data_IF_180997290356
#
_entry.id   IF_180997290356
#
_cell.length_a   1.000
_cell.length_b   1.000
_cell.length_c   1.000
_cell.angle_alpha   90.00
_cell.angle_beta   90.00
_cell.angle_gamma   90.00
#
_symmetry.space_group_name_H-M   'P 1'
#
loop_
_entity.id
_entity.type
_entity.pdbx_description
1 polymer ?
#
# COMPACT_ATOMS: atom_id res chain seq x y z
N UNK A 1 -8.24 17.33 13.16
CA UNK A 1 -8.62 17.12 12.01
C UNK A 1 -7.59 17.73 10.78
N UNK A 2 -6.41 18.53 11.56
CA UNK A 2 -5.82 19.18 10.17
C UNK A 2 -4.34 19.13 9.64
N UNK A 3 -3.83 17.72 10.68
CA UNK A 3 -2.65 17.38 10.56
C UNK A 3 -2.50 15.95 8.99
N UNK A 4 -3.49 15.97 8.55
CA UNK A 4 -4.56 14.44 7.32
C UNK A 4 -3.51 15.69 5.61
N UNK A 5 -3.63 16.55 5.89
CA UNK A 5 -2.95 17.15 4.30
C UNK A 5 -1.59 18.04 4.29
N UNK A 6 -0.95 18.03 4.91
CA UNK A 6 0.05 19.08 5.11
C UNK A 6 1.54 18.38 5.26
N UNK A 7 1.56 16.79 4.98
CA UNK A 7 2.89 15.87 5.27
C UNK A 7 2.85 15.35 4.11
N UNK A 8 3.37 15.26 3.11
CA UNK A 8 4.09 14.98 1.79
C UNK A 8 3.03 14.02 1.02
N UNK A 9 3.04 14.65 -0.28
CA UNK A 9 2.57 13.60 -1.12
C UNK A 9 3.01 11.78 -0.79
N UNK A 10 4.34 11.27 -0.80
CA UNK A 10 4.75 10.55 -0.14
C UNK A 10 4.05 9.49 1.21
N UNK A 11 3.49 10.27 1.93
CA UNK A 11 2.80 9.51 2.73
C UNK A 11 1.38 8.87 2.64
N UNK A 12 0.68 9.36 1.50
CA UNK A 12 -0.15 8.60 0.86
C UNK A 12 0.51 7.09 0.01
N UNK A 13 1.59 7.32 -0.26
CA UNK A 13 1.76 6.19 -0.91
C UNK A 13 2.12 4.68 0.24
N UNK A 14 2.32 5.21 1.08
CA UNK A 14 2.97 4.58 2.65
C UNK A 14 1.15 4.00 3.03
N UNK A 15 0.43 4.67 2.80
CA UNK A 15 -1.18 4.35 3.19
C UNK A 15 -1.90 3.43 2.57
N UNK A 16 -1.61 3.54 1.14
CA UNK A 16 -2.02 3.19 -0.11
C UNK A 16 -2.41 1.58 0.15
N UNK A 17 -3.96 1.32 -0.01
CA UNK A 17 -4.53 -0.32 0.48
C UNK A 17 -3.63 -1.13 -0.03
N UNK A 18 -3.37 -2.31 0.67
CA UNK A 18 -2.87 -3.32 0.00
C UNK A 18 -3.52 -4.03 -1.23
N UNK A 19 -3.52 -5.04 -2.19
CA UNK A 19 -4.17 -6.02 -2.69
C UNK A 19 -3.07 -7.45 -2.65
N UNK A 20 -4.12 -7.70 -1.52
CA UNK A 20 -3.67 -8.99 -0.62
C UNK A 20 -4.34 -10.35 -1.58
N UNK A 21 -3.62 -11.34 -2.12
CA UNK A 21 -4.46 -12.43 -2.02
C UNK A 21 -4.93 -12.72 -3.58
N UNK A 22 -3.53 -12.03 -4.16
CA UNK A 22 -3.60 -11.95 -5.47
C UNK A 22 -2.17 -12.49 -6.16
N UNK A 23 -1.96 -12.93 -7.30
CA UNK A 23 -0.86 -13.26 -8.01
C UNK A 23 -1.31 -12.17 -9.26
N UNK A 24 0.59 -11.79 -8.91
CA UNK A 24 0.54 -10.79 -9.83
C UNK A 24 1.49 -10.89 -10.73
N UNK A 25 1.09 -10.83 -12.40
CA UNK A 25 2.29 -10.32 -13.26
C UNK A 25 2.65 -8.88 -13.14
N UNK A 26 3.76 -8.21 -12.59
CA UNK A 26 4.18 -7.29 -12.65
C UNK A 26 5.13 -6.93 -14.14
N UNK A 27 4.65 -5.86 -14.87
CA UNK A 27 5.97 -5.38 -16.16
C UNK A 27 6.22 -3.88 -15.79
N UNK A 28 7.76 -4.47 -15.97
CA UNK A 28 8.53 -3.09 -15.85
C UNK A 28 8.88 -2.66 -17.00
N UNK A 29 8.51 -1.42 -18.11
CA UNK A 29 8.21 -0.84 -18.89
C UNK A 29 9.58 -0.14 -19.57
N UNK A 30 10.05 -0.34 -20.83
CA UNK A 30 11.18 -0.18 -21.80
C UNK A 30 11.21 -0.38 -23.11
N UNK A 31 11.79 0.84 -23.84
CA UNK A 31 11.98 0.53 -25.22
C UNK A 31 12.87 -0.69 -25.54
N UNK A 32 14.09 0.44 -25.19
CA UNK A 32 15.57 -0.20 -25.48
C UNK A 32 16.04 -1.70 -24.93
N UNK A 33 16.08 -2.00 -23.95
CA UNK A 33 15.89 -2.70 -22.88
C UNK A 33 15.19 -3.85 -22.54
N UNK A 34 14.45 -4.13 -23.88
CA UNK A 34 13.11 -4.91 -23.70
C UNK A 34 12.16 -4.95 -21.85
N UNK A 35 10.78 -5.07 -22.07
CA UNK A 35 9.61 -4.77 -21.08
C UNK A 35 10.29 -6.12 -19.68
N UNK A 36 10.34 -5.92 -18.55
CA UNK A 36 11.04 -7.33 -17.80
C UNK A 36 9.67 -7.58 -17.08
N UNK A 37 9.62 -9.37 -17.47
CA UNK A 37 7.69 -9.67 -16.67
C UNK A 37 8.55 -10.32 -15.70
N UNK A 38 7.86 -10.03 -14.76
CA UNK A 38 8.02 -10.73 -13.55
C UNK A 38 6.67 -11.29 -12.63
N UNK A 39 6.21 -12.98 -12.00
CA UNK A 39 5.33 -13.18 -11.48
C UNK A 39 5.94 -13.23 -10.28
N UNK A 40 5.11 -12.79 -9.17
CA UNK A 40 5.01 -13.02 -8.26
C UNK A 40 3.33 -13.54 -7.64
N UNK A 41 3.62 -14.68 -6.50
CA UNK A 41 2.62 -15.33 -5.55
C UNK A 41 1.60 -14.16 -4.79
N UNK A 42 0.49 -14.51 -3.81
CA UNK A 42 -0.37 -14.09 -3.19
C UNK A 42 0.54 -14.08 -2.15
N UNK A 43 2.04 -13.93 -1.57
CA UNK A 43 2.55 -14.14 -0.71
C UNK A 43 3.59 -13.06 -1.07
N UNK A 44 3.62 -12.69 -2.35
CA UNK A 44 4.90 -12.12 -2.86
C UNK A 44 6.25 -12.66 -3.41
N UNK A 45 6.13 -13.82 -2.79
CA UNK A 45 7.15 -14.99 -3.61
C UNK A 45 7.57 -14.88 -4.90
N UNK A 46 8.29 -14.69 -5.62
CA UNK A 46 8.75 -14.66 -7.10
C UNK A 46 9.05 -16.31 -7.60
N UNK A 47 8.12 -16.46 -8.64
CA UNK A 47 7.66 -17.74 -9.57
C UNK A 47 8.37 -17.54 -10.82
N UNK A 48 8.52 -16.40 -11.42
CA UNK A 48 9.34 -16.42 -12.41
C UNK A 48 9.63 -15.47 -13.40
N UNK A 49 10.46 -15.34 -14.26
CA UNK A 49 10.99 -13.96 -14.96
C UNK A 49 11.51 -14.11 -16.01
N UNK A 50 11.08 -13.38 -17.18
CA UNK A 50 11.49 -13.04 -18.48
C UNK A 50 11.73 -11.74 -19.00
N UNK A 51 12.46 -11.63 -20.36
CA UNK A 51 12.32 -10.11 -20.72
C UNK A 51 11.68 -10.17 -22.19
N UNK A 52 10.91 -9.44 -22.49
CA UNK A 52 9.95 -8.98 -23.81
C UNK A 52 10.39 -7.97 -24.66
N UNK A 53 10.60 -8.22 -25.97
CA UNK A 53 10.60 -6.74 -26.69
C UNK A 53 9.45 -6.18 -27.41
N UNK A 54 8.29 -5.64 -26.96
CA UNK A 54 6.97 -5.60 -27.71
C UNK A 54 7.43 -4.07 -28.31
N UNK A 55 7.95 -3.12 -27.94
CA UNK A 55 8.05 -1.88 -28.35
C UNK A 55 9.11 -1.54 -29.74
N UNK A 56 9.49 -0.33 -30.16
CA UNK A 56 10.72 -0.35 -30.85
C UNK A 56 11.90 -0.24 -30.15
N UNK A 57 13.41 -0.45 -30.51
CA UNK A 57 13.73 -0.88 -32.25
C UNK A 57 13.38 -2.38 -32.34
N UNK A 58 12.94 -3.38 -31.50
CA UNK A 58 12.55 -4.73 -31.72
C UNK A 58 11.35 -5.21 -32.71
N UNK A 59 10.47 -4.63 -31.79
CA UNK A 59 8.91 -4.85 -32.30
C UNK A 59 8.79 -6.11 -32.80
N UNK A 60 8.73 -6.51 -31.88
CA UNK A 60 8.13 -8.27 -31.38
C UNK A 60 6.87 -8.04 -30.36
N UNK A 61 6.14 -7.52 -31.41
CA UNK A 61 4.42 -7.09 -30.01
C UNK A 61 4.03 -9.03 -30.29
N UNK A 62 3.44 -9.68 -31.25
CA UNK A 62 2.90 -10.72 -31.02
C UNK A 62 3.58 -11.81 -29.89
N UNK A 63 5.29 -11.81 -30.19
CA UNK A 63 6.02 -12.77 -28.96
C UNK A 63 5.57 -12.40 -27.55
N UNK A 64 5.71 -10.73 -27.57
CA UNK A 64 5.51 -10.59 -26.16
C UNK A 64 4.35 -10.62 -25.86
N UNK A 65 2.80 -10.75 -26.79
CA UNK A 65 1.42 -10.95 -26.39
C UNK A 65 1.44 -12.27 -25.54
N UNK A 66 2.22 -13.40 -26.67
CA UNK A 66 2.09 -14.76 -26.58
C UNK A 66 2.92 -15.84 -25.09
N UNK A 67 3.62 -14.58 -24.84
CA UNK A 67 4.70 -14.85 -23.31
C UNK A 67 3.44 -14.66 -22.71
N UNK A 68 3.25 -13.27 -22.39
CA UNK A 68 2.01 -12.84 -21.36
C UNK A 68 0.70 -13.83 -21.22
N UNK A 69 0.62 -14.17 -22.44
CA UNK A 69 -0.95 -15.24 -22.19
C UNK A 69 -0.68 -16.63 -21.63
N UNK A 70 0.44 -17.37 -22.34
CA UNK A 70 1.36 -18.31 -21.35
C UNK A 70 1.53 -18.12 -19.86
N UNK A 71 1.56 -17.15 -19.74
CA UNK A 71 2.39 -17.13 -18.24
C UNK A 71 0.57 -16.19 -17.59
N UNK A 72 -0.25 -15.98 -18.07
CA UNK A 72 -1.65 -15.25 -17.08
C UNK A 72 -2.03 -17.52 -17.23
N UNK A 73 -2.26 -17.81 -17.86
CA UNK A 73 -2.99 -19.14 -17.84
C UNK A 73 -2.23 -19.86 -17.19
N UNK A 74 -0.59 -19.98 -17.06
CA UNK A 74 0.11 -21.09 -16.34
C UNK A 74 0.42 -20.43 -14.59
N UNK A 75 0.49 -19.56 -14.55
CA UNK A 75 0.35 -18.97 -13.07
C UNK A 75 -0.67 -18.55 -12.17
N UNK A 76 -2.39 -19.07 -12.80
CA UNK A 76 -3.27 -18.23 -12.46
C UNK A 76 -3.48 -16.56 -12.30
N UNK A 77 -2.60 -15.85 -13.02
CA UNK A 77 -2.41 -14.30 -12.57
C UNK A 77 -3.64 -13.86 -12.24
N UNK A 78 -4.32 -12.93 -11.35
CA UNK A 78 -5.29 -12.58 -10.88
C UNK A 78 -5.12 -10.82 -11.65
N UNK A 79 -3.76 -10.37 -11.67
CA UNK A 79 -3.81 -8.76 -11.79
C UNK A 79 -2.44 -8.64 -12.65
N UNK A 80 -2.77 -7.53 -13.43
CA UNK A 80 -0.98 -7.32 -14.48
C UNK A 80 -1.33 -5.61 -13.70
N UNK A 81 0.47 -5.55 -13.20
CA UNK A 81 0.57 -4.24 -13.22
C UNK A 81 1.79 -3.65 -13.89
N UNK A 82 2.01 -2.71 -14.41
CA UNK A 82 2.85 -1.65 -14.50
C UNK A 82 3.05 -0.63 -14.91
N UNK A 83 4.88 -0.58 -14.24
CA UNK A 83 5.06 0.31 -14.41
C UNK A 83 4.91 1.70 -15.00
N UNK A 84 4.83 2.93 -13.94
CA UNK A 84 4.51 3.95 -14.94
C UNK A 84 5.66 5.45 -15.87
N UNK A 85 6.73 3.76 -15.96
CA UNK A 85 7.75 4.60 -16.64
C UNK A 85 7.91 4.83 -18.30
N UNK A 86 9.11 4.86 -18.85
CA UNK A 86 8.98 5.59 -20.37
C UNK A 86 8.30 3.80 -20.86
N UNK A 87 7.72 3.79 -22.12
CA UNK A 87 6.71 2.78 -22.48
C UNK A 87 5.31 2.59 -22.11
N UNK A 88 5.35 2.54 -20.59
CA UNK A 88 4.12 2.58 -19.80
C UNK A 88 3.23 2.34 -21.07
N UNK A 89 2.69 3.29 -21.55
CA UNK A 89 1.61 3.57 -22.04
C UNK A 89 1.37 2.41 -23.23
N UNK A 90 2.69 2.41 -24.35
CA UNK A 90 2.82 1.76 -25.11
C UNK A 90 2.23 0.10 -24.44
N UNK A 91 2.68 0.05 -23.46
CA UNK A 91 2.37 -1.32 -23.08
C UNK A 91 1.14 -1.91 -22.18
N UNK A 92 -0.10 -0.74 -21.51
CA UNK A 92 -1.04 -0.57 -21.34
C UNK A 92 -1.76 -1.01 -22.55
N UNK A 93 -1.66 -0.25 -24.04
CA UNK A 93 -2.27 -0.66 -24.97
C UNK A 93 -2.33 -2.16 -25.71
N UNK A 94 -1.16 -3.00 -25.31
CA UNK A 94 -0.46 -4.30 -25.46
C UNK A 94 -0.96 -5.24 -24.81
N UNK A 95 -1.16 -4.92 -23.00
CA UNK A 95 -2.03 -5.39 -22.14
C UNK A 95 -3.75 -5.26 -22.52
N UNK A 96 -4.04 -4.49 -22.77
CA UNK A 96 -5.70 -4.53 -22.98
C UNK A 96 -5.88 -5.11 -24.42
N UNK A 97 -5.21 -5.27 -25.26
CA UNK A 97 -5.12 -6.11 -26.19
C UNK A 97 -5.13 -7.68 -25.97
N UNK A 98 -4.78 -8.04 -25.48
CA UNK A 98 -4.65 -8.80 -24.40
C UNK A 98 -6.09 -9.67 -23.61
N UNK A 99 -6.65 -8.83 -23.39
CA UNK A 99 -7.79 -8.60 -22.50
C UNK A 99 -8.80 -9.39 -23.25
N UNK A 100 -9.27 -8.83 -24.75
CA UNK A 100 -10.39 -8.85 -25.78
C UNK A 100 -9.70 -10.50 -26.13
N UNK A 101 -8.59 -10.93 -25.79
CA UNK A 101 -8.30 -12.60 -26.67
C UNK A 101 -8.22 -13.79 -25.60
N UNK A 102 -8.29 -13.19 -24.01
CA UNK A 102 -8.38 -13.64 -23.13
C UNK A 102 -9.77 -14.36 -22.56
N UNK A 103 -10.38 -15.20 -22.12
CA UNK A 103 -11.61 -15.47 -21.71
C UNK A 103 -11.24 -15.81 -20.46
N UNK A 104 -10.82 -14.42 -19.45
CA UNK A 104 -10.87 -14.13 -18.03
C UNK A 104 -11.16 -13.28 -17.55
N UNK A 105 -11.71 -12.93 -16.28
CA UNK A 105 -11.90 -11.62 -16.28
C UNK A 105 -10.56 -11.04 -15.43
N UNK A 106 -9.77 -10.21 -16.20
CA UNK A 106 -8.53 -9.66 -16.30
C UNK A 106 -8.41 -8.27 -15.94
N UNK A 107 -7.86 -7.56 -14.42
CA UNK A 107 -7.54 -6.45 -14.68
C UNK A 107 -5.85 -6.05 -14.85
N UNK A 108 -5.95 -4.61 -15.05
CA UNK A 108 -4.54 -4.02 -14.91
C UNK A 108 -4.72 -2.81 -13.84
N UNK A 109 -2.92 -2.55 -13.53
CA UNK A 109 -3.23 -1.10 -12.87
C UNK A 109 -1.70 -0.82 -13.37
N UNK A 110 -1.78 0.69 -12.83
CA UNK A 110 -0.27 1.69 -13.54
C UNK A 110 0.23 1.99 -12.21
N UNK A 111 1.14 1.26 -11.70
CA UNK A 111 1.48 1.41 -10.45
C UNK A 111 3.16 2.45 -10.44
N UNK A 112 3.11 3.17 -9.30
CA UNK A 112 4.83 4.24 -9.40
C UNK A 112 5.79 3.23 -9.33
N UNK A 113 6.51 3.58 -10.04
CA UNK A 113 8.12 3.08 -10.02
C UNK A 113 9.34 3.79 -9.18
N UNK A 114 8.63 4.96 -8.90
CA UNK A 114 9.47 5.70 -8.34
C UNK A 114 10.47 5.24 -7.27
N UNK A 115 12.01 5.43 -7.38
CA UNK A 115 12.88 4.59 -6.12
C UNK A 115 13.26 2.90 -6.50
N UNK A 116 12.14 2.72 -7.68
CA UNK A 116 12.65 1.14 -7.70
C UNK A 116 14.12 0.73 -8.28
N UNK A 117 14.27 1.56 -9.05
CA UNK A 117 16.10 1.63 -9.82
C UNK A 117 17.10 2.13 -8.13
N UNK A 118 16.79 2.74 -7.71
CA UNK A 118 17.28 3.06 -6.46
C UNK A 118 17.54 1.34 -4.98
N UNK A 119 16.19 0.85 -4.92
CA UNK A 119 16.27 -0.52 -4.48
C UNK A 119 16.81 -1.35 -5.54
N UNK A 120 16.80 -1.67 -6.70
CA UNK A 120 17.64 -2.73 -7.62
C UNK A 120 18.73 -2.89 -7.04
N UNK A 121 19.52 -1.51 -7.31
CA UNK A 121 21.21 -1.40 -7.13
C UNK A 121 21.50 -1.63 -5.63
N UNK A 122 20.50 -1.73 -4.71
CA UNK A 122 21.29 -1.53 -3.10
C UNK A 122 21.71 -3.27 -2.66
N UNK A 123 22.54 -2.70 -1.43
CA UNK A 123 22.79 -4.09 -0.84
C UNK A 123 21.42 -5.24 -0.46
N UNK A 124 20.42 -4.79 0.30
CA UNK A 124 19.12 -5.47 0.28
C UNK A 124 18.51 -6.13 -1.10
N UNK A 125 18.54 -5.82 -1.97
CA UNK A 125 18.22 -6.23 -3.03
C UNK A 125 19.02 -7.60 -3.60
N UNK A 126 20.08 -6.97 -3.59
CA UNK A 126 21.39 -8.34 -3.58
C UNK A 126 21.27 -9.42 -2.57
N UNK A 127 20.47 -9.24 -1.59
CA UNK A 127 20.94 -9.96 -0.92
C UNK A 127 19.31 -10.90 -1.06
N UNK A 128 18.24 -10.22 -0.98
CA UNK A 128 17.01 -11.00 -1.46
C UNK A 128 16.54 -11.87 -2.72
N UNK A 129 17.83 -10.98 -3.50
CA UNK A 129 17.51 -11.74 -5.02
C UNK A 129 19.07 -11.76 -5.25
N UNK A 130 20.47 -12.47 -5.48
CA UNK A 130 21.19 -12.92 -5.82
C UNK A 130 21.78 -12.88 -6.84
N UNK A 131 20.75 -13.38 -7.79
CA UNK A 131 21.11 -14.71 -8.88
C UNK A 131 20.08 -13.60 -9.77
N UNK A 132 19.81 -12.36 -9.77
CA UNK A 132 19.31 -12.18 -10.44
C UNK A 132 19.27 -10.83 -10.81
N UNK A 133 19.40 -10.23 -12.69
CA UNK A 133 20.12 -8.72 -13.11
C UNK A 133 19.50 -7.84 -11.92
N UNK A 134 20.08 -6.74 -12.50
CA UNK A 134 19.09 -5.37 -11.57
C UNK A 134 17.97 -4.89 -11.85
N UNK A 135 17.92 -5.09 -13.48
CA UNK A 135 16.51 -4.61 -13.72
C UNK A 135 15.17 -5.76 -13.49
N UNK A 136 15.87 -6.58 -13.25
CA UNK A 136 14.73 -7.47 -12.97
C UNK A 136 14.44 -7.51 -11.52
N UNK A 137 15.03 -7.29 -10.67
CA UNK A 137 15.04 -6.35 -9.20
C UNK A 137 13.79 -5.56 -9.13
N UNK A 138 14.26 -4.63 -9.86
CA UNK A 138 13.23 -3.24 -9.95
C UNK A 138 11.67 -4.25 -10.31
N UNK A 139 11.60 -4.76 -11.55
CA UNK A 139 10.27 -5.25 -11.86
C UNK A 139 9.50 -6.08 -10.42
N UNK A 140 10.38 -6.82 -9.78
CA UNK A 140 9.98 -7.53 -8.82
C UNK A 140 9.23 -6.31 -7.58
N UNK A 141 10.00 -5.23 -7.64
CA UNK A 141 9.95 -4.01 -6.19
C UNK A 141 8.65 -3.95 -6.98
N UNK A 142 8.10 -3.31 -8.25
CA UNK A 142 7.16 -2.96 -8.52
C UNK A 142 5.72 -3.57 -8.49
N UNK A 143 5.64 -4.90 -8.65
CA UNK A 143 4.85 -6.17 -8.50
C UNK A 143 4.77 -6.02 -7.00
N UNK A 144 5.60 -6.10 -6.03
CA UNK A 144 4.87 -6.30 -4.71
C UNK A 144 4.60 -5.46 -4.24
N UNK A 145 4.87 -4.29 -4.47
CA UNK A 145 4.46 -2.82 -4.06
C UNK A 145 3.04 -2.70 -4.00
N UNK A 146 2.33 -3.62 -5.53
CA UNK A 146 0.82 -3.30 -5.31
C UNK A 146 0.37 -4.00 -4.44
N UNK A 147 0.80 -5.64 -4.08
CA UNK A 147 0.22 -6.41 -2.89
C UNK A 147 0.72 -5.00 -1.76
N UNK A 148 1.74 -5.00 -0.66
CA UNK A 148 1.58 -4.23 -0.07
C UNK A 148 2.62 -3.16 -0.23
N UNK A 149 2.34 -1.54 -0.88
CA UNK A 149 2.95 -0.26 -0.95
C UNK A 149 4.13 0.01 0.33
N UNK A 150 3.47 -0.13 1.41
CA UNK A 150 4.16 -0.04 2.69
C UNK A 150 5.50 -0.95 2.88
N UNK A 151 5.19 -2.55 2.68
CA UNK A 151 6.16 -3.61 2.90
C UNK A 151 7.81 -3.27 2.23
N UNK A 152 6.87 -2.43 0.66
CA UNK A 152 7.93 -2.53 -0.32
C UNK A 152 8.96 -1.31 -0.27
N UNK A 153 7.85 -0.20 -0.10
CA UNK A 153 8.86 1.75 -0.13
C UNK A 153 9.13 1.42 1.27
N UNK A 154 9.63 0.63 2.09
CA UNK A 154 10.23 1.12 3.30
C UNK A 154 11.78 0.80 3.15
N UNK A 155 12.41 -0.21 1.89
CA UNK A 155 13.19 -0.90 1.56
C UNK A 155 13.80 0.20 0.91
N UNK A 156 12.92 1.62 0.55
CA UNK A 156 13.97 2.82 -0.56
C UNK A 156 14.35 3.89 0.34
N UNK A 157 15.16 4.49 0.10
CA UNK A 157 15.73 6.19 1.03
C UNK A 157 14.25 6.99 0.87
N UNK A 158 13.71 7.66 1.35
CA UNK A 158 12.17 8.14 1.16
C UNK A 158 12.75 9.53 0.29
N UNK A 159 13.77 10.04 -0.14
CA UNK A 159 14.58 10.75 -0.81
C UNK A 159 14.26 10.47 -2.05
N UNK A 160 14.72 9.60 -2.12
CA UNK A 160 14.78 8.57 -3.52
C UNK A 160 13.40 8.60 -4.20
N UNK A 161 12.40 7.94 -3.23
CA UNK A 161 11.00 8.50 -4.19
C UNK A 161 10.48 9.59 -4.40
N UNK A 162 11.31 10.89 -4.37
CA UNK A 162 10.70 12.13 -4.28
C UNK A 162 9.78 12.32 -3.23
N UNK A 163 10.13 14.23 -2.56
CA UNK A 163 8.94 14.63 -1.12
C UNK A 163 8.86 15.60 -1.51
N UNK A 164 9.57 16.26 -2.54
CA UNK A 164 8.75 17.57 -2.92
C UNK A 164 9.72 18.29 -3.92
N UNK A 165 9.39 19.75 -4.41
CA UNK A 165 10.02 20.21 -5.55
C UNK A 165 11.27 20.53 -4.83
N UNK A 166 10.99 21.11 -4.29
CA UNK A 166 12.51 21.76 -2.93
C UNK A 166 13.34 21.20 -2.00
N UNK A 167 13.25 19.91 -2.35
CA UNK A 167 13.78 18.81 -1.36
C UNK A 167 15.17 18.79 -0.71
N UNK A 168 15.84 19.69 -1.96
CA UNK A 168 16.96 19.36 -2.42
C UNK A 168 17.91 21.23 -1.73
N UNK A 169 16.80 21.85 -1.31
CA UNK A 169 17.16 23.29 -0.94
C UNK A 169 17.36 23.50 0.98
N UNK A 170 16.71 22.19 1.56
CA UNK A 170 16.21 22.54 2.73
C UNK A 170 17.62 21.02 3.05
N UNK A 171 17.97 21.65 4.75
CA UNK A 171 18.77 20.82 5.85
C UNK A 171 18.35 19.34 5.09
N UNK A 172 19.73 18.67 4.58
CA UNK A 172 19.43 17.35 4.16
C UNK A 172 19.29 16.24 5.49
N UNK A 173 20.22 16.77 7.00
CA UNK A 173 20.17 15.96 7.49
C UNK A 173 18.61 15.96 8.65
N UNK A 174 18.09 17.31 8.43
CA UNK A 174 16.91 17.41 9.10
C UNK A 174 15.60 17.06 8.06
N UNK A 175 16.00 16.83 6.96
CA UNK A 175 14.35 16.50 5.81
C UNK A 175 14.65 14.96 6.03
N UNK A 176 16.08 14.26 6.60
CA UNK A 176 16.00 12.52 6.53
C UNK A 176 15.75 12.22 7.76
N UNK A 177 15.85 12.65 8.83
CA UNK A 177 15.14 12.41 10.21
C UNK A 177 13.67 12.73 10.42
N UNK A 178 12.84 14.04 9.59
CA UNK A 178 11.95 13.86 9.45
C UNK A 178 11.11 13.52 8.79
N UNK A 179 11.57 12.43 7.43
CA UNK A 179 11.19 11.41 6.98
C UNK A 179 11.16 10.16 7.38
N UNK A 180 12.01 9.70 8.07
CA UNK A 180 12.10 8.84 8.92
C UNK A 180 11.17 8.49 9.73
N UNK A 181 10.62 9.56 10.91
CA UNK A 181 9.63 9.66 11.69
C UNK A 181 8.59 9.83 11.53
N UNK A 182 8.11 10.08 9.94
CA UNK A 182 6.86 9.86 9.04
C UNK A 182 7.16 8.51 8.82
N UNK A 183 7.84 7.59 8.18
CA UNK A 183 8.20 6.19 8.07
C UNK A 183 7.65 5.39 9.16
N UNK A 184 8.32 5.59 10.30
CA UNK A 184 7.90 4.91 11.59
C UNK A 184 6.39 5.20 11.69
N UNK A 185 5.96 6.15 11.76
CA UNK A 185 4.47 6.83 12.25
C UNK A 185 3.59 5.86 11.90
N UNK A 186 4.33 5.68 10.15
CA UNK A 186 3.18 5.09 9.00
C UNK A 186 3.14 3.45 9.49
N UNK A 187 4.43 3.22 9.88
CA UNK A 187 4.61 1.38 10.16
C UNK A 187 3.96 1.23 11.36
N UNK A 188 3.63 1.86 12.48
CA UNK A 188 3.19 1.61 13.89
C UNK A 188 2.02 2.17 13.56
N UNK A 189 1.43 2.78 13.21
CA UNK A 189 0.13 3.27 12.79
C UNK A 189 -0.91 1.70 12.06
N UNK A 190 -0.09 1.57 10.87
CA UNK A 190 -0.70 -0.13 10.21
C UNK A 190 -0.39 -1.19 10.82
N UNK A 191 0.87 -1.72 11.60
CA UNK A 191 0.91 -2.54 12.40
C UNK A 191 1.68 -3.54 11.27
N UNK A 192 2.84 -4.17 12.08
CA UNK A 192 3.59 -5.47 11.39
C UNK A 192 3.33 -6.77 11.21
N UNK A 193 2.83 -7.75 10.41
CA UNK A 193 3.13 -9.26 10.80
C UNK A 193 3.95 -9.29 10.93
N UNK A 194 4.62 -9.77 11.71
CA UNK A 194 6.04 -10.48 12.58
C UNK A 194 6.13 -11.73 11.22
N UNK A 195 5.17 -12.52 11.30
CA UNK A 195 5.30 -13.76 10.45
C UNK A 195 5.82 -13.65 9.02
N UNK A 196 5.57 -12.45 8.18
CA UNK A 196 5.72 -12.10 7.07
C UNK A 196 6.31 -10.81 7.04
N UNK A 197 6.78 -9.73 7.98
CA UNK A 197 7.63 -8.95 7.44
C UNK A 197 9.16 -9.25 7.55
N UNK A 198 9.34 -8.08 6.32
CA UNK A 198 11.17 -8.10 5.96
C UNK A 198 12.19 -7.42 7.48
N UNK A 199 13.45 -7.32 7.22
CA UNK A 199 14.16 -7.05 8.53
C UNK A 199 13.66 -5.43 7.94
N UNK A 200 13.64 -4.93 6.91
CA UNK A 200 13.20 -3.51 6.93
C UNK A 200 12.39 -2.81 7.44
N UNK A 201 10.81 -3.74 7.08
CA UNK A 201 9.96 -3.07 7.71
C UNK A 201 10.28 -3.30 9.69
N UNK A 202 10.31 -4.68 9.64
CA UNK A 202 10.46 -4.63 11.12
C UNK A 202 12.03 -3.81 11.97
N UNK A 203 12.83 -3.21 11.41
CA UNK A 203 13.86 -2.09 11.79
C UNK A 203 12.57 -0.81 11.97
N UNK A 204 11.91 -0.44 11.17
CA UNK A 204 10.48 0.85 11.75
C UNK A 204 9.59 -0.11 12.94
N UNK A 205 9.80 -0.85 13.31
CA UNK A 205 8.81 -0.84 14.87
C UNK A 205 9.19 -0.10 15.88
N UNK A 206 8.85 0.32 16.52
CA UNK A 206 9.42 1.18 17.55
C UNK A 206 10.15 0.13 18.56
N UNK A 207 10.92 0.72 18.92
CA UNK A 207 11.95 -0.43 20.00
C UNK A 207 12.45 -1.32 19.15
N UNK A 208 12.51 -1.50 18.21
CA UNK A 208 13.22 -2.80 17.03
C UNK A 208 14.27 -1.90 16.24
N UNK A 209 15.39 -2.35 16.92
CA UNK A 209 16.92 -2.09 16.09
C UNK A 209 17.00 -2.97 14.63
N UNK A 210 17.67 -2.84 14.04
CA UNK A 210 18.29 -3.74 12.72
C UNK A 210 19.17 -5.55 13.20
N UNK A 211 19.16 -4.84 14.63
CA UNK A 211 19.52 -6.40 15.04
C UNK A 211 19.20 -7.36 15.45
N UNK A 212 18.19 -6.36 16.21
CA UNK A 212 16.60 -7.55 16.68
C UNK A 212 15.64 -8.02 15.33
N UNK A 213 15.36 -6.76 14.73
CA UNK A 213 14.74 -7.57 13.26
C UNK A 213 15.53 -8.81 12.46
N UNK A 214 16.55 -8.65 12.34
CA UNK A 214 17.31 -9.85 11.69
C UNK A 214 17.58 -11.05 12.81
N UNK A 215 17.55 -10.92 14.50
CA UNK A 215 16.82 -12.12 15.10
C UNK A 215 15.36 -12.47 15.15
N UNK A 216 14.70 -11.72 14.69
CA UNK A 216 13.41 -11.89 14.67
C UNK A 216 12.45 -12.96 13.63
N UNK A 217 13.75 -12.32 12.46
CA UNK A 217 13.79 -13.60 11.16
C UNK A 217 14.71 -14.87 11.17
N UNK A 218 15.74 -14.95 11.72
CA UNK A 218 16.28 -16.20 12.18
C UNK A 218 15.58 -17.05 13.20
N UNK A 219 14.70 -16.59 14.49
CA UNK A 219 13.76 -17.50 15.23
C UNK A 219 12.91 -17.90 14.32
N UNK A 220 12.23 -17.03 13.55
CA UNK A 220 11.07 -17.41 12.67
C UNK A 220 11.63 -18.86 12.06
N UNK A 221 12.41 -18.64 10.89
CA UNK A 221 13.62 -19.68 10.21
C UNK A 221 13.83 -20.68 10.90
N UNK A 222 14.28 -20.89 11.96
CA UNK A 222 14.74 -22.26 12.41
C UNK A 222 13.13 -22.52 13.73
N UNK A 223 12.30 -21.59 14.07
CA UNK A 223 11.04 -22.39 15.07
C UNK A 223 10.09 -22.26 14.84
N UNK A 224 10.00 -21.73 12.91
CA UNK A 224 8.42 -21.98 12.24
C UNK A 224 7.71 -20.05 12.99
N UNK A 225 6.40 -20.13 12.52
CA UNK A 225 5.82 -18.83 12.64
C UNK A 225 5.62 -18.81 14.10
N UNK A 226 5.22 -17.39 14.43
CA UNK A 226 4.83 -17.01 15.99
C UNK A 226 3.47 -17.09 16.14
N UNK A 227 3.01 -17.93 17.09
CA UNK A 227 1.67 -17.87 17.18
C UNK A 227 0.83 -16.99 18.37
N UNK A 228 2.04 -16.68 19.26
CA UNK A 228 1.82 -15.61 20.36
C UNK A 228 2.19 -14.45 20.39
N UNK A 229 1.94 -13.29 20.52
CA UNK A 229 3.44 -12.13 20.76
C UNK A 229 4.17 -12.93 22.00
N UNK A 230 3.89 -13.88 23.37
CA UNK A 230 4.75 -13.60 24.04
C UNK A 230 5.98 -14.74 23.66
N UNK A 231 5.63 -15.24 21.99
CA UNK A 231 7.29 -16.19 21.93
C UNK A 231 7.87 -15.03 21.70
N UNK A 232 8.08 -13.81 21.09
CA UNK A 232 8.94 -12.86 21.11
C UNK A 232 9.96 -12.59 22.17
N UNK A 233 9.46 -12.93 23.52
CA UNK A 233 10.57 -12.76 24.32
C UNK A 233 11.80 -13.97 23.77
N UNK A 234 11.58 -14.81 23.79
CA UNK A 234 12.38 -15.77 22.93
C UNK A 234 13.63 -15.30 21.88
N UNK A 235 13.12 -14.37 21.35
CA UNK A 235 13.89 -13.93 20.31
C UNK A 235 15.13 -13.09 21.03
N UNK A 236 16.60 -13.58 20.32
CA UNK A 236 17.91 -12.92 20.99
C UNK A 236 18.16 -11.45 20.96
N UNK A 237 18.35 -10.70 21.97
CA UNK A 237 18.32 -9.60 22.02
C UNK A 237 17.02 -8.90 22.13
N UNK A 238 15.63 -9.28 22.03
CA UNK A 238 14.78 -8.65 22.30
C UNK A 238 14.51 -8.66 24.12
N UNK A 239 14.85 -7.44 24.75
CA UNK A 239 14.78 -8.04 26.08
C UNK A 239 12.97 -6.72 26.49
N UNK A 240 12.94 -7.12 27.90
CA UNK A 240 11.62 -6.88 28.14
C UNK A 240 11.74 -5.38 28.16
N UNK A 241 12.21 -4.51 27.69
CA UNK A 241 12.22 -2.95 27.39
C UNK A 241 11.69 -2.95 25.91
N UNK A 242 12.61 -3.62 24.97
CA UNK A 242 12.28 -3.79 23.30
C UNK A 242 10.46 -4.26 23.28
N UNK A 243 10.59 -5.40 23.86
CA UNK A 243 8.97 -6.04 24.13
C UNK A 243 7.93 -5.10 24.01
N UNK A 244 8.27 -4.48 25.45
CA UNK A 244 7.03 -3.60 25.82
C UNK A 244 6.80 -2.30 24.76
N UNK A 245 8.15 -1.74 24.25
CA UNK A 245 8.02 -0.84 23.41
C UNK A 245 7.51 -1.94 21.89
N UNK A 246 7.73 -2.48 21.46
CA UNK A 246 7.02 -3.07 20.41
C UNK A 246 6.28 -3.73 20.04
N UNK A 247 5.42 -4.52 21.07
CA UNK A 247 4.38 -5.79 20.87
C UNK A 247 2.90 -4.78 20.88
N UNK A 248 2.82 -3.89 20.82
CA UNK A 248 1.49 -2.96 20.64
C UNK A 248 1.73 -2.96 18.80
N UNK A 249 2.56 -2.73 18.62
CA UNK A 249 2.53 -2.78 16.65
C UNK A 249 3.24 -4.11 16.07
N UNK A 250 3.34 -5.08 16.73
CA UNK A 250 3.76 -6.23 16.17
C UNK A 250 2.38 -6.89 15.98
N UNK A 251 1.76 -7.59 14.79
CA UNK A 251 0.55 -8.38 14.95
C UNK A 251 0.97 -9.94 14.30
N UNK A 252 -0.02 -11.17 14.73
CA UNK A 252 0.19 -11.96 13.98
C UNK A 252 -1.71 -12.77 13.36
N UNK A 253 -1.15 -12.45 12.48
CA UNK A 253 -2.69 -12.49 11.59
C UNK A 253 -3.01 -13.95 12.15
N UNK A 254 -2.49 -14.91 11.33
CA UNK A 254 -2.91 -16.19 12.07
C UNK A 254 -2.89 -17.13 13.28
N UNK A 255 -3.07 -16.51 14.22
CA UNK A 255 -2.35 -16.32 15.41
C UNK A 255 -3.56 -17.05 16.29
N UNK A 256 -4.30 -18.69 15.95
CA UNK A 256 -5.48 -19.26 16.92
C UNK A 256 -5.52 -19.34 18.17
N UNK A 257 -4.09 -19.06 18.57
CA UNK A 257 -3.76 -19.26 20.55
C UNK A 257 -3.87 -18.09 20.74
N UNK A 258 -3.61 -16.60 20.40
CA UNK A 258 -3.89 -15.90 20.94
C UNK A 258 -5.07 -14.67 20.47
N UNK A 259 -5.76 -14.36 20.52
CA UNK A 259 -6.85 -13.68 20.07
C UNK A 259 -6.61 -12.30 19.72
N UNK A 260 -5.93 -11.56 20.65
CA UNK A 260 -5.59 -9.99 20.30
C UNK A 260 -4.64 -10.08 19.68
N UNK A 261 -3.68 -10.93 19.64
CA UNK A 261 -2.18 -10.76 18.50
C UNK A 261 -2.78 -9.76 17.49
N UNK A 262 -4.09 -10.36 16.64
CA UNK A 262 -4.57 -9.72 15.80
C UNK A 262 -4.70 -8.14 15.97
N UNK A 263 -4.99 -7.42 16.88
CA UNK A 263 -5.49 -6.12 17.04
C UNK A 263 -4.19 -5.42 17.91
N UNK A 264 -4.43 -3.83 17.82
CA UNK A 264 -3.24 -3.27 18.00
C UNK A 264 -3.39 -3.43 20.18
N UNK A 265 -3.95 -3.94 20.32
CA UNK A 265 -4.17 -3.88 22.14
C UNK A 265 -2.71 -4.48 22.35
N UNK A 266 -2.10 -3.19 23.23
CA UNK A 266 -1.18 -3.74 24.20
C UNK A 266 -1.38 -5.24 24.44
N UNK A 267 -0.50 -5.84 25.01
CA UNK A 267 -0.30 -7.41 25.71
C UNK A 267 -0.21 -6.47 27.58
N UNK A 268 0.02 -5.40 28.09
CA UNK A 268 -0.17 -5.65 29.27
C UNK A 268 -1.97 -4.56 29.66
N UNK A 269 -2.36 -4.18 28.55
CA UNK A 269 -4.41 -4.08 28.37
C UNK A 269 -5.07 -5.39 27.83
N UNK A 270 -4.28 -6.73 28.28
CA UNK A 270 -4.97 -7.77 27.84
C UNK A 270 -6.07 -8.05 28.65
N UNK A 271 -5.60 -7.71 30.51
CA UNK A 271 -7.05 -8.16 30.91
C UNK A 271 -8.04 -7.17 31.12
N UNK A 272 -7.74 -5.99 31.04
CA UNK A 272 -8.96 -4.91 30.71
C UNK A 272 -9.38 -5.62 30.01
N UNK A 273 -8.85 -5.71 28.28
CA UNK A 273 -9.70 -6.40 27.14
C UNK A 273 -10.61 -7.70 27.40
N UNK A 274 -9.91 -8.51 28.24
CA UNK A 274 -10.90 -9.55 29.13
C UNK A 274 -11.66 -8.87 29.64
N UNK A 275 -11.58 -8.07 30.63
CA UNK A 275 -12.80 -8.02 31.27
C UNK A 275 -13.73 -7.08 30.82
N UNK A 276 -13.91 -6.40 29.41
CA UNK A 276 -14.50 -5.37 28.61
C UNK A 276 -15.48 -6.79 27.85
N UNK A 277 -14.71 -7.67 27.29
CA UNK A 277 -14.93 -9.03 26.56
C UNK A 277 -16.28 -9.53 28.00
N UNK A 278 -16.18 -10.14 29.14
CA UNK A 278 -16.41 -10.26 30.27
C UNK A 278 -18.34 -9.60 30.99
N UNK A 279 -18.20 -8.64 30.75
CA UNK A 279 -19.07 -7.71 30.85
C UNK A 279 -20.53 -8.20 30.73
N UNK A 280 -20.32 -8.76 28.95
CA UNK A 280 -21.58 -9.27 28.11
C UNK A 280 -21.19 -10.47 27.47
N UNK A 281 -20.23 -11.55 28.34
CA UNK A 281 -20.50 -13.03 28.48
C UNK A 281 -19.55 -13.91 27.73
N UNK A 282 -18.32 -13.21 27.02
CA UNK A 282 -17.83 -13.14 26.12
C UNK A 282 -16.27 -13.78 26.74
N UNK A 283 -15.15 -14.28 25.73
CA UNK A 283 -13.98 -14.67 26.15
C UNK A 283 -12.82 -14.53 25.04
N UNK A 284 -12.12 -14.20 24.93
CA UNK A 284 -11.23 -14.05 24.32
C UNK A 284 -11.00 -14.96 22.36
N UNK A 285 -11.53 -16.07 22.91
CA UNK A 285 -11.36 -17.24 21.77
C UNK A 285 -12.48 -16.60 20.61
N UNK A 286 -13.54 -15.93 21.31
CA UNK A 286 -15.26 -15.99 20.20
C UNK A 286 -14.51 -14.47 19.64
N UNK A 287 -13.92 -14.02 19.53
CA UNK A 287 -13.63 -13.07 18.47
C UNK A 287 -12.70 -13.67 17.39
N UNK A 288 -12.73 -14.84 17.20
CA UNK A 288 -12.11 -15.78 16.38
C UNK A 288 -13.13 -16.03 15.54
N UNK A 289 -14.40 -15.91 15.92
CA UNK A 289 -15.78 -16.55 15.60
C UNK A 289 -16.80 -15.61 15.03
N UNK A 290 -16.90 -15.79 13.58
CA UNK A 290 -17.58 -14.60 12.86
C UNK A 290 -18.83 -14.18 13.45
N UNK A 291 -19.90 -15.37 13.78
CA UNK A 291 -21.14 -14.71 14.54
C UNK A 291 -21.10 -14.18 15.96
N UNK A 292 -20.14 -14.26 16.37
CA UNK A 292 -20.06 -14.15 17.90
C UNK A 292 -19.59 -12.50 18.22
N UNK A 293 -18.54 -12.48 16.66
CA UNK A 293 -17.45 -11.20 16.69
C UNK A 293 -18.54 -10.56 16.17
N UNK A 294 -19.42 -10.30 15.43
CA UNK A 294 -20.92 -10.04 15.17
C UNK A 294 -21.84 -9.32 16.17
N UNK A 295 -22.27 -10.50 16.71
CA UNK A 295 -22.85 -9.87 18.62
C UNK A 295 -22.08 -8.76 19.22
N UNK A 296 -20.68 -9.35 19.50
CA UNK A 296 -19.76 -8.27 20.02
C UNK A 296 -19.70 -6.75 19.50
N UNK A 297 -19.89 -6.93 18.34
CA UNK A 297 -19.82 -5.89 17.41
C UNK A 297 -21.07 -4.54 17.85
N UNK A 298 -22.29 -5.30 18.05
CA UNK A 298 -23.80 -4.99 17.98
C UNK A 298 -23.55 -4.52 19.76
N UNK A 299 -23.33 -5.05 20.50
CA UNK A 299 -23.11 -4.42 21.84
C UNK A 299 -22.14 -3.45 22.28
N UNK A 300 -21.03 -3.57 21.78
CA UNK A 300 -20.06 -2.65 21.91
C UNK A 300 -20.39 -1.07 21.35
N UNK A 301 -20.82 -1.36 19.97
CA UNK A 301 -21.72 -0.24 19.65
C UNK A 301 -22.06 1.11 20.13
N UNK A 302 -23.16 0.40 20.75
CA UNK A 302 -24.28 1.16 21.87
C UNK A 302 -23.62 1.86 23.27
N UNK A 303 -22.10 1.63 23.40
CA UNK A 303 -21.72 1.35 24.91
C UNK A 303 -21.35 3.07 25.62
N UNK A 304 -22.42 3.21 26.69
CA UNK A 304 -21.29 4.07 27.32
C UNK A 304 -19.92 3.83 27.84
N UNK A 305 -19.33 4.73 27.14
CA UNK A 305 -17.69 4.05 27.62
C UNK A 305 -17.48 5.06 29.18
N UNK A 306 -17.87 5.60 28.89
CA UNK A 306 -17.53 7.02 30.39
C UNK A 306 -17.91 6.18 31.47
N UNK A 307 -19.36 5.44 31.64
CA UNK A 307 -19.72 4.84 32.88
C UNK A 307 -18.89 3.42 32.34
N UNK A 308 -18.33 2.67 31.65
CA UNK A 308 -17.53 2.03 31.54
C UNK A 308 -16.48 1.79 32.42
N UNK A 309 -15.74 2.57 32.23
CA UNK A 309 -14.40 3.27 32.53
C UNK A 309 -14.01 3.59 34.20
N UNK A 310 -15.63 4.02 34.00
CA UNK A 310 -15.57 3.89 35.93
C UNK A 310 -15.61 2.68 36.26
N UNK A 311 -16.50 1.88 35.81
CA UNK A 311 -16.88 0.71 36.49
C UNK A 311 -15.44 -0.48 36.29
N UNK A 312 -14.56 -0.05 35.13
CA UNK A 312 -13.42 -1.14 35.36
C UNK A 312 -12.25 -0.36 36.27
N UNK A 313 -12.47 0.92 36.68
CA UNK A 313 -10.87 1.81 36.62
C UNK A 313 -10.21 1.67 35.37
N UNK A 314 -10.16 2.40 34.13
CA UNK A 314 -9.53 2.44 33.36
C UNK A 314 -9.96 3.55 33.29
N UNK A 315 -8.58 4.05 32.30
CA UNK A 315 -8.66 5.71 31.51
C UNK A 315 -9.60 5.27 30.45
N UNK A 316 -10.12 6.39 30.38
CA UNK A 316 -11.31 6.46 28.88
C UNK A 316 -10.93 6.20 27.74
N UNK A 317 -9.91 7.03 27.30
CA UNK A 317 -9.03 7.13 26.11
C UNK A 317 -8.56 5.87 26.13
N UNK A 318 -7.88 5.06 26.80
CA UNK A 318 -7.51 3.37 26.98
C UNK A 318 -8.85 2.40 26.63
N UNK A 319 -9.74 2.81 26.91
CA UNK A 319 -10.94 1.76 26.81
C UNK A 319 -11.32 2.28 25.45
N UNK A 320 -11.53 3.38 25.00
CA UNK A 320 -12.12 3.77 23.62
C UNK A 320 -11.21 2.77 22.99
N UNK A 321 -10.22 2.89 22.79
CA UNK A 321 -9.44 2.43 21.93
C UNK A 321 -8.83 0.86 21.88
N UNK A 322 -9.14 0.10 23.11
CA UNK A 322 -9.50 -1.27 23.30
C UNK A 322 -11.02 -1.88 22.52
N UNK A 323 -12.02 -0.97 23.09
CA UNK A 323 -12.96 -1.16 22.56
C UNK A 323 -13.22 -1.14 21.10
N UNK A 324 -12.36 0.40 20.32
CA UNK A 324 -12.23 0.35 18.66
C UNK A 324 -11.62 -1.47 18.04
N UNK A 325 -10.49 -1.54 18.82
CA UNK A 325 -9.85 -2.94 18.78
C UNK A 325 -10.30 -4.02 18.54
N UNK A 326 -11.55 -4.41 19.62
CA UNK A 326 -12.31 -5.68 19.96
C UNK A 326 -13.42 -5.26 18.64
N UNK A 327 -13.93 -4.18 18.38
CA UNK A 327 -15.00 -4.28 17.48
C UNK A 327 -14.61 -4.78 16.23
N UNK A 328 -13.29 -4.45 16.02
CA UNK A 328 -12.56 -5.05 14.71
C UNK A 328 -11.18 -5.76 14.80
N UNK A 329 -11.00 -7.07 15.42
CA UNK A 329 -10.01 -7.34 15.39
C UNK A 329 -9.03 -7.81 13.71
N UNK A 330 -8.27 -7.76 13.98
CA UNK A 330 -6.98 -7.61 12.60
C UNK A 330 -7.44 -6.82 11.06
N UNK A 331 -8.07 -5.74 11.56
CA UNK A 331 -8.12 -4.76 10.38
C UNK A 331 -7.22 -3.85 10.01
N UNK A 332 -6.77 -3.82 9.46
CA UNK A 332 -6.07 -2.97 8.56
C UNK A 332 -6.43 -1.47 8.47
N UNK A 333 -5.84 -0.44 8.97
CA UNK A 333 -6.52 0.93 9.00
C UNK A 333 -6.45 1.29 7.00
N UNK A 334 -5.74 0.39 6.99
CA UNK A 334 -5.76 1.09 5.52
C UNK A 334 -7.01 0.75 4.20
N UNK A 335 -7.75 -0.53 4.92
CA UNK A 335 -8.68 -0.86 4.17
C UNK A 335 -9.86 -0.40 4.00
N UNK A 336 -9.73 1.16 4.96
CA UNK A 336 -10.72 1.98 4.62
C UNK A 336 -10.62 3.55 3.84
N UNK A 337 -9.36 3.28 3.00
CA UNK A 337 -9.11 3.94 2.23
C UNK A 337 -9.46 3.95 0.56
N UNK A 338 -9.48 4.68 -0.42
CA UNK A 338 -10.14 4.27 -1.60
C UNK A 338 -9.47 3.29 -1.80
N UNK A 339 -9.73 2.12 -2.76
CA UNK A 339 -8.43 1.03 -3.25
C UNK A 339 -8.75 1.54 -5.04
N UNK A 340 -7.30 1.39 -4.91
CA UNK A 340 -6.80 1.46 -6.40
C UNK A 340 -7.93 1.44 -7.69
N UNK A 341 -7.61 2.09 -8.56
CA UNK A 341 -8.28 1.99 -9.97
C UNK A 341 -7.81 0.85 -10.60
N UNK A 342 -8.77 -0.19 -10.29
CA UNK A 342 -8.22 -1.61 -12.09
C UNK A 342 -8.69 -1.03 -12.96
N UNK A 343 -8.22 -1.12 -14.65
CA UNK A 343 -8.59 -1.23 -16.03
C UNK A 343 -9.06 -2.73 -16.23
N UNK A 344 -9.93 -2.23 -17.48
CA UNK A 344 -9.88 -3.67 -18.07
C UNK A 344 -9.64 -2.99 -19.84
N UNK A 345 -9.96 -2.03 -20.07
CA UNK A 345 -9.63 -1.06 -21.08
C UNK A 345 -8.51 -0.10 -21.08
N UNK A 346 -8.42 0.58 -22.53
CA UNK A 346 -7.91 1.80 -22.42
C UNK A 346 -7.95 2.96 -22.93
N UNK A 347 -8.44 3.84 -22.50
CA UNK A 347 -9.58 5.02 -23.19
C UNK A 347 -8.33 5.81 -24.16
N UNK A 348 -8.68 6.29 -25.29
CA UNK A 348 -8.05 7.56 -25.85
C UNK A 348 -9.06 8.88 -25.53
N UNK A 349 -7.90 9.64 -26.13
CA UNK A 349 -8.67 11.17 -25.62
C UNK A 349 -9.66 11.45 -26.67
N UNK A 350 -9.82 10.59 -27.83
CA UNK A 350 -11.05 10.58 -28.46
C UNK A 350 -12.48 10.17 -27.93
N UNK A 351 -12.17 8.98 -26.88
CA UNK A 351 -13.48 8.52 -26.28
C UNK A 351 -13.85 9.27 -25.23
N UNK A 352 -13.25 10.69 -24.49
CA UNK A 352 -13.39 11.86 -23.44
C UNK A 352 -14.74 12.44 -24.49
N UNK A 353 -15.57 12.94 -22.97
CA UNK A 353 -17.03 13.74 -23.97
C UNK A 353 -16.92 14.74 -22.75
N UNK A 354 -17.61 15.92 -23.28
CA UNK A 354 -17.97 16.60 -21.93
C UNK A 354 -18.53 15.69 -20.96
N UNK A 355 -19.01 16.42 -19.77
CA UNK A 355 -20.21 15.69 -18.62
C UNK A 355 -20.19 14.18 -18.17
N UNK A 356 -18.28 13.67 -18.84
CA UNK A 356 -18.47 12.34 -18.59
C UNK A 356 -17.97 12.48 -16.68
N UNK A 357 -18.03 11.54 -15.98
CA UNK A 357 -17.73 11.30 -14.82
C UNK A 357 -16.74 9.90 -14.71
N UNK A 358 -15.12 10.44 -14.55
CA UNK A 358 -14.45 9.56 -14.68
C UNK A 358 -13.34 9.73 -12.94
N UNK A 359 -13.31 7.87 -12.25
CA UNK A 359 -12.48 8.23 -11.11
C UNK A 359 -10.76 8.64 -11.89
N UNK A 360 -10.32 9.38 -11.27
CA UNK A 360 -8.41 9.45 -11.62
C UNK A 360 -7.49 9.03 -10.21
N UNK A 361 -6.61 9.15 -10.64
CA UNK A 361 -5.34 9.19 -9.67
C UNK A 361 -5.18 10.62 -9.46
N UNK A 362 -3.97 11.45 -8.77
CA UNK A 362 -4.19 12.82 -8.48
C UNK A 362 -2.04 12.49 -8.78
N UNK A 363 -1.72 12.79 -9.88
CA UNK A 363 -0.15 12.94 -10.09
C UNK A 363 0.73 14.08 -9.85
N UNK A 364 0.13 15.23 -9.65
CA UNK A 364 0.65 16.57 -9.67
C UNK A 364 -0.21 17.49 -8.75
N UNK A 365 0.40 18.34 -8.23
CA UNK A 365 -0.43 19.27 -7.37
C UNK A 365 0.42 20.73 -7.29
N UNK A 366 0.01 21.39 -8.13
CA UNK A 366 0.65 22.88 -8.59
C UNK A 366 -0.19 24.12 -7.88
N UNK A 367 0.46 25.62 -7.63
CA UNK A 367 -0.50 26.52 -7.09
C UNK A 367 -1.69 26.61 -8.11
N UNK A 368 -1.83 26.08 -9.27
CA UNK A 368 -2.90 26.78 -9.88
C UNK A 368 -3.87 25.78 -10.05
N UNK A 369 -4.07 24.27 -9.22
CA UNK A 369 -4.31 23.01 -9.48
C UNK A 369 -3.62 21.82 -9.40
N UNK A 370 -4.30 20.87 -10.20
CA UNK A 370 -3.87 19.68 -9.65
C UNK A 370 -4.12 18.41 -11.13
N UNK A 371 -3.23 18.18 -11.40
CA UNK A 371 -3.09 17.32 -12.78
C UNK A 371 -3.72 15.72 -12.12
N UNK A 372 -4.33 15.50 -13.01
CA UNK A 372 -5.10 13.95 -12.48
C UNK A 372 -4.56 13.31 -13.36
N UNK A 373 -4.66 11.81 -13.75
CA UNK A 373 -4.64 10.76 -14.55
C UNK A 373 -6.08 10.30 -14.29
N UNK A 374 -6.57 9.93 -15.52
CA UNK A 374 -8.09 9.05 -15.51
C UNK A 374 -8.11 8.46 -16.77
N UNK A 375 -6.66 7.74 -17.07
CA UNK A 375 -6.43 6.71 -17.73
C UNK A 375 -6.57 6.99 -19.65
N UNK A 376 -6.39 8.33 -19.44
CA UNK A 376 -5.40 8.59 -20.76
C UNK A 376 -4.08 9.06 -20.71
N UNK A 377 -3.57 9.44 -22.35
CA UNK A 377 -2.32 9.46 -22.54
C UNK A 377 -1.60 10.81 -21.75
N UNK A 378 -2.73 11.49 -21.51
CA UNK A 378 -2.13 12.94 -20.97
C UNK A 378 -3.13 13.30 -19.45
N UNK A 379 -2.54 13.79 -18.56
CA UNK A 379 -3.06 14.26 -17.60
C UNK A 379 -3.90 15.37 -17.79
N UNK A 380 -5.26 15.18 -16.74
CA UNK A 380 -6.24 16.42 -17.15
C UNK A 380 -5.95 17.00 -16.27
N UNK A 381 -6.35 18.30 -16.48
CA UNK A 381 -6.18 19.92 -15.11
C UNK A 381 -7.57 19.76 -14.73
N UNK A 382 -7.27 19.61 -12.67
CA UNK A 382 -8.41 20.16 -12.25
C UNK A 382 -7.61 21.72 -11.68
N UNK A 383 -8.22 23.30 -12.40
CA UNK A 383 -7.82 24.35 -12.20
C UNK A 383 -8.38 24.46 -10.67
N UNK A 384 -7.46 25.30 -9.76
CA UNK A 384 -8.06 25.80 -8.24
C UNK A 384 -9.73 25.85 -7.96
N UNK A 385 -9.83 26.54 -9.49
CA UNK A 385 -11.41 26.93 -8.97
C UNK A 385 -12.32 25.72 -9.40
N UNK A 386 -11.95 24.95 -9.77
CA UNK A 386 -12.42 23.73 -10.05
C UNK A 386 -12.44 22.51 -9.11
N UNK A 387 -11.44 22.36 -7.82
CA UNK A 387 -11.16 22.02 -6.78
C UNK A 387 -12.63 21.30 -6.05
N UNK A 388 -13.34 22.43 -5.73
CA UNK A 388 -13.77 22.58 -4.51
C UNK A 388 -15.23 23.57 -4.82
N UNK A 389 -16.16 23.62 -4.20
CA UNK A 389 -17.36 24.57 -4.89
C UNK A 389 -16.77 25.70 -3.91
N UNK A 390 -16.47 25.51 -2.02
CA UNK A 390 -15.91 26.53 -1.91
C UNK A 390 -14.21 27.43 -2.20
N UNK A 391 -14.38 28.51 -1.82
CA UNK A 391 -12.91 29.56 -1.84
C UNK A 391 -11.79 28.36 -1.79
N UNK A 392 -10.41 28.34 -2.39
CA UNK A 392 -9.72 27.05 -2.29
C UNK A 392 -8.12 27.91 -2.05
N UNK A 393 -7.68 28.19 -1.44
CA UNK A 393 -6.15 29.03 -1.43
C UNK A 393 -4.72 28.11 -1.56
N UNK A 394 -4.98 27.50 -1.31
CA UNK A 394 -3.87 26.18 -1.96
C UNK A 394 -4.69 24.93 -2.23
N UNK A 395 -4.63 24.56 -3.18
CA UNK A 395 -4.84 23.13 -3.83
C UNK A 395 -4.48 21.62 -2.71
N UNK A 396 -3.23 22.11 -1.85
CA UNK A 396 -3.10 21.04 -1.06
C UNK A 396 -3.83 20.80 0.38
N UNK A 397 -3.98 22.06 0.46
CA UNK A 397 -5.41 22.07 1.50
C UNK A 397 -6.59 20.96 1.52
N UNK A 398 -7.02 20.92 -0.17
CA UNK A 398 -7.80 20.03 -0.83
C UNK A 398 -7.42 18.76 -0.89
N UNK A 399 -6.46 18.72 -1.91
CA UNK A 399 -5.61 17.23 -2.47
C UNK A 399 -4.42 17.07 -2.29
N UNK A 400 -4.14 15.58 -2.20
CA UNK A 400 -2.89 15.66 -1.98
C UNK A 400 -2.65 14.36 -3.14
N UNK A 401 -1.17 14.50 -3.97
CA UNK A 401 -0.64 13.53 -4.72
C UNK A 401 -0.67 12.11 -4.37
N UNK A 402 -1.64 11.16 -5.55
CA UNK A 402 -2.04 9.87 -5.14
C UNK A 402 -3.67 9.61 -4.39
N UNK A 403 -4.21 10.73 -4.27
CA UNK A 403 -5.51 10.70 -4.06
C UNK A 403 -6.43 9.92 -5.11
N UNK A 404 -7.42 9.74 -4.86
CA UNK A 404 -8.26 8.91 -6.07
C UNK A 404 -9.66 9.65 -5.71
N UNK A 405 -10.19 10.45 -7.06
CA UNK A 405 -11.10 11.91 -7.02
C UNK A 405 -12.00 11.26 -8.22
N UNK A 406 -13.21 11.70 -8.17
CA UNK A 406 -13.61 11.38 -9.31
C UNK A 406 -13.90 12.92 -9.77
N UNK A 407 -14.06 12.68 -11.03
CA UNK A 407 -13.71 13.88 -11.72
C UNK A 407 -14.60 14.03 -13.16
N UNK A 408 -15.21 15.29 -13.20
CA UNK A 408 -16.08 15.58 -14.47
C UNK A 408 -15.24 16.08 -15.79
N UNK A 409 -15.22 15.65 -16.90
CA UNK A 409 -14.74 16.12 -17.97
C UNK A 409 -15.41 17.32 -18.53
N UNK A 410 -14.41 18.89 -18.69
CA UNK A 410 -15.24 19.65 -18.72
C UNK A 410 -15.28 19.75 -20.38
N UNK A 411 -13.82 19.75 -20.74
CA UNK A 411 -13.34 19.76 -21.76
C UNK A 411 -11.95 19.28 -22.45
N UNK A 412 -12.48 18.86 -23.80
CA UNK A 412 -10.84 18.06 -24.36
C UNK A 412 -10.65 19.15 -25.89
N UNK A 413 -9.31 19.14 -25.63
CA UNK A 413 -8.55 19.58 -26.72
C UNK A 413 -7.44 18.28 -27.48
N UNK A 414 -7.76 17.73 -28.53
CA UNK A 414 -7.43 16.84 -28.81
C UNK A 414 -5.87 17.62 -29.41
N UNK A 415 -6.15 18.82 -29.98
CA UNK A 415 -5.20 19.18 -31.02
C UNK A 415 -3.80 19.81 -29.98
N UNK A 416 -3.81 19.67 -28.84
CA UNK A 416 -3.29 20.70 -27.91
C UNK A 416 -2.96 19.53 -26.35
N UNK A 417 -3.53 18.65 -26.92
CA UNK A 417 -3.73 17.45 -25.58
C UNK A 417 -3.59 17.70 -24.03
N UNK A 418 -5.20 18.64 -23.97
CA UNK A 418 -5.17 19.38 -23.00
C UNK A 418 -6.83 18.82 -22.93
N UNK A 419 -7.02 18.34 -21.58
CA UNK A 419 -8.07 18.36 -20.99
C UNK A 419 -8.43 18.71 -19.57
N UNK A 420 -9.56 19.74 -19.47
CA UNK A 420 -10.10 20.31 -18.38
C UNK A 420 -10.75 19.30 -17.76
N UNK A 421 -10.41 19.17 -16.76
CA UNK A 421 -11.59 18.62 -15.21
C UNK A 421 -12.35 19.33 -14.45
N UNK A 422 -13.24 18.63 -13.83
CA UNK A 422 -13.70 19.64 -12.49
C UNK A 422 -13.93 18.01 -11.14
N UNK A 423 -13.82 18.93 -9.86
CA UNK A 423 -14.14 17.85 -9.29
C UNK A 423 -15.28 18.19 -8.49
N UNK A 424 -16.11 19.45 -9.36
CA UNK A 424 -17.66 19.75 -8.62
C UNK A 424 -18.58 18.99 -9.27
N UNK A 425 -19.01 18.37 -8.90
CA UNK A 425 -19.91 16.55 -9.01
C UNK A 425 -21.10 16.99 -8.17
N UNK A 426 -22.50 17.27 -8.81
CA UNK A 426 -23.57 17.25 -8.25
C UNK A 426 -23.95 16.25 -7.48
#
# INVERSE_FOLDING_TARGET
>A
STLRHTLFPYTTLFRSPPVRGKTVLGIDPAYRTGCKLVVVDDTGKLLDTDTIYPHPPQKRLDQGKEKIKEWIEKYDVDIIDIGNGTASRETELMVADIFDEVDRDLQYIVVNEAGASVYSASKLAKEEFPELDVSIRGAVSIARRLQDPLAELVKIDPKSIGVGMYQHDVNQKSLGESLNAVVESAVNYVGVNVNTASSALLNYVSGINSGVARNIIKYREENGKFTTRKQLKKVSRLGKKTFTQSAGFIRIVDSGKDPFAKTPIHPESYDLAEQVLEQFGYQPVDLLDKEKLADIRGKLSGLDTAELAEKLDAGLPTLQDIIKALMRPGRDPRDELEKPVFRTDVMSMEDLKAEMILQGTVRNVVPFGAFVDIGVKQDGLVHISELSFDYVEDPLDVIAVGDIVKVKVLNVDTERGRIGLSMKID
#
